data_IF_361546424833
#
_entry.id   IF_361546424833
#
_cell.length_a   1.000
_cell.length_b   1.000
_cell.length_c   1.000
_cell.angle_alpha   90.00
_cell.angle_beta   90.00
_cell.angle_gamma   90.00
#
_symmetry.space_group_name_H-M   'P 1'
#
loop_
_entity.id
_entity.type
_entity.pdbx_description
1 polymer ?
#
# COMPACT_ATOMS: atom_id res chain seq x y z
N UNK A 1 -2.98 -1.00 28.49
CA UNK A 1 -3.27 -2.17 27.04
C UNK A 1 -3.81 -2.09 25.90
N UNK A 2 -4.83 -0.94 25.98
CA UNK A 2 -5.18 -1.37 24.63
C UNK A 2 -4.77 -0.43 23.36
N UNK A 3 -4.23 0.35 23.51
CA UNK A 3 -3.34 1.35 22.26
C UNK A 3 -2.16 0.27 21.49
N UNK A 4 -1.53 -0.74 21.66
CA UNK A 4 -0.75 -1.40 20.82
C UNK A 4 -1.63 -1.79 20.03
N UNK A 5 -2.61 -2.77 20.39
CA UNK A 5 -3.62 -3.63 19.85
C UNK A 5 -3.77 -2.52 18.42
N UNK A 6 -4.44 -1.46 18.66
CA UNK A 6 -5.04 -0.21 17.62
C UNK A 6 -3.68 0.18 16.72
N UNK A 7 -2.40 0.01 16.91
CA UNK A 7 -1.49 -0.01 15.95
C UNK A 7 -0.46 -0.67 15.19
N UNK A 8 -1.38 -1.80 15.74
CA UNK A 8 -1.30 -3.26 15.14
C UNK A 8 -2.40 -3.42 14.23
N UNK A 9 -3.35 -2.68 14.37
CA UNK A 9 -4.85 -2.95 13.40
C UNK A 9 -4.63 -2.42 12.22
N UNK A 10 -4.00 -1.00 12.34
CA UNK A 10 -3.71 0.24 11.71
C UNK A 10 -2.15 -0.05 10.61
N UNK A 11 -1.27 -1.02 11.10
CA UNK A 11 -0.36 -1.57 10.30
C UNK A 11 -0.91 -2.64 9.44
N UNK A 12 -1.88 -3.94 10.03
CA UNK A 12 -1.72 -4.67 9.02
C UNK A 12 -3.06 -4.67 8.39
N UNK A 13 -4.13 -3.79 8.63
CA UNK A 13 -5.02 -2.92 7.62
C UNK A 13 -4.50 -2.24 6.12
N UNK A 14 -3.35 -1.35 6.73
CA UNK A 14 -2.71 -0.57 5.61
C UNK A 14 -1.54 -1.89 4.85
N UNK A 15 -1.57 -3.14 5.56
CA UNK A 15 -0.72 -3.98 4.80
C UNK A 15 -1.70 -4.47 3.74
N UNK A 16 -2.57 -5.13 3.85
CA UNK A 16 -3.77 -5.57 3.47
C UNK A 16 -4.41 -4.65 2.47
N UNK A 17 -4.40 -3.21 2.75
CA UNK A 17 -4.57 -2.39 1.77
C UNK A 17 -3.69 -2.37 0.35
N UNK A 18 -2.05 -2.13 0.94
CA UNK A 18 -1.06 -2.08 -0.36
C UNK A 18 -0.91 -3.22 -0.61
N UNK A 19 -0.91 -4.60 -0.29
CA UNK A 19 -0.89 -5.79 -0.68
C UNK A 19 -2.28 -5.69 -1.89
N UNK A 20 -2.85 -5.92 -1.50
CA UNK A 20 -4.07 -6.31 -2.92
C UNK A 20 -4.25 -5.21 -3.72
N UNK A 21 -3.95 -3.68 -3.37
CA UNK A 21 -4.07 -2.30 -4.52
C UNK A 21 -2.71 -2.68 -5.06
N UNK A 22 -1.53 -3.12 -5.18
CA UNK A 22 -0.43 -3.35 -5.53
C UNK A 22 -0.25 -3.99 -5.97
N UNK A 23 -1.18 -5.57 -5.98
CA UNK A 23 -1.29 -6.67 -7.14
C UNK A 23 -2.00 -6.65 -7.75
N UNK A 24 -2.87 -6.03 -7.51
CA UNK A 24 -4.16 -5.81 -8.73
C UNK A 24 -3.57 -4.14 -9.89
N UNK A 25 -2.65 -3.63 -9.49
CA UNK A 25 -1.76 -2.44 -10.44
C UNK A 25 -0.55 -3.57 -11.17
N UNK A 26 -0.37 -4.16 -10.42
CA UNK A 26 0.79 -5.53 -11.16
C UNK A 26 -0.11 -6.16 -12.34
N UNK A 27 -1.24 -6.86 -12.18
CA UNK A 27 -1.87 -7.51 -13.48
C UNK A 27 -2.31 -6.87 -14.03
N UNK A 28 -2.99 -5.75 -13.92
CA UNK A 28 -2.94 -4.57 -15.15
C UNK A 28 -1.63 -4.32 -15.97
N UNK A 29 -0.32 -3.98 -15.18
CA UNK A 29 0.68 -3.42 -15.87
C UNK A 29 0.79 -4.64 -16.55
N UNK A 30 1.07 -6.18 -16.48
CA UNK A 30 1.56 -7.23 -17.58
C UNK A 30 0.20 -7.82 -18.39
N UNK A 31 -0.75 -6.66 -18.19
CA UNK A 31 -1.82 -7.05 -19.17
C UNK A 31 -2.90 -7.77 -19.28
N UNK A 32 -2.69 -8.46 -17.56
CA UNK A 32 -3.90 -9.58 -16.99
C UNK A 32 -5.11 -8.69 -16.49
N UNK A 33 -5.59 -7.62 -16.51
CA UNK A 33 -6.97 -7.13 -16.31
C UNK A 33 -6.81 -5.84 -16.58
N UNK A 34 -8.13 -4.84 -17.28
CA UNK A 34 -8.22 -3.88 -17.49
C UNK A 34 -8.73 -2.76 -16.33
N UNK A 35 -9.25 -1.38 -17.03
CA UNK A 35 -9.30 -0.54 -16.29
C UNK A 35 -10.27 -0.71 -15.16
N UNK A 36 -11.69 -1.88 -15.20
CA UNK A 36 -12.71 -2.31 -14.38
C UNK A 36 -12.40 -2.83 -13.56
N UNK A 37 -11.42 -3.89 -13.64
CA UNK A 37 -10.45 -5.04 -13.09
C UNK A 37 -10.23 -4.29 -11.77
N UNK A 38 -9.04 -3.07 -12.48
CA UNK A 38 -8.60 -2.01 -11.69
C UNK A 38 -9.14 -1.85 -10.38
N UNK A 39 -10.74 -1.04 -10.90
CA UNK A 39 -11.13 -0.52 -10.12
C UNK A 39 -12.04 -1.65 -8.84
N UNK A 40 -12.68 -2.51 -9.10
CA UNK A 40 -13.20 -3.28 -8.76
C UNK A 40 -11.88 -3.78 -7.30
N UNK A 41 -10.94 -4.20 -8.29
CA UNK A 41 -9.98 -4.97 -7.07
C UNK A 41 -9.31 -3.73 -6.02
N UNK A 42 -9.14 -2.69 -6.31
CA UNK A 42 -9.09 -1.34 -5.25
C UNK A 42 -10.03 -1.29 -4.50
N UNK A 43 -11.31 -1.48 -5.04
CA UNK A 43 -12.47 -1.13 -4.47
C UNK A 43 -12.51 -2.52 -2.78
N UNK A 44 -12.44 -3.52 -3.61
CA UNK A 44 -12.07 -4.78 -2.65
C UNK A 44 -10.88 -4.50 -1.51
N UNK A 45 -10.14 -4.52 -2.32
CA UNK A 45 -8.52 -3.94 -1.19
C UNK A 45 -9.07 -3.18 0.19
N UNK A 46 -10.03 -2.24 -0.53
CA UNK A 46 -10.09 -1.01 0.79
C UNK A 46 -11.16 -1.67 1.69
N UNK A 47 -12.50 -2.11 1.23
CA UNK A 47 -13.16 -2.66 1.85
C UNK A 47 -12.86 -4.11 2.76
N UNK A 48 -11.79 -4.88 2.14
CA UNK A 48 -11.15 -5.63 3.21
C UNK A 48 -10.43 -4.87 4.17
N UNK A 49 -9.36 -4.17 3.97
CA UNK A 49 -8.94 -3.52 4.95
C UNK A 49 -9.53 -2.69 6.13
N UNK A 50 -10.44 -2.12 5.60
CA UNK A 50 -11.41 -1.46 6.39
C UNK A 50 -12.12 -2.49 7.43
N UNK A 51 -12.87 -3.88 6.73
CA UNK A 51 -13.17 -4.90 8.05
C UNK A 51 -12.20 -5.37 8.67
N UNK A 52 -11.10 -5.84 8.28
CA UNK A 52 -9.86 -5.87 9.23
C UNK A 52 -9.54 -5.26 10.22
N UNK A 53 -9.54 -3.70 10.17
CA UNK A 53 -8.96 -2.61 11.00
C UNK A 53 -10.30 -2.15 12.08
N UNK A 54 -11.14 -2.46 11.22
CA UNK A 54 -12.59 -1.86 12.02
C UNK A 54 -12.99 -2.41 13.33
N UNK A 55 -12.83 -3.38 13.46
CA UNK A 55 -13.32 -4.02 14.67
C UNK A 55 -12.02 -3.77 16.37
N UNK A 56 -10.80 -2.93 15.39
CA UNK A 56 -9.97 -2.89 16.73
C UNK A 56 -9.20 -1.37 16.75
N UNK A 57 -9.38 -1.04 15.74
CA UNK A 57 -9.19 0.62 15.82
C UNK A 57 -10.21 1.37 14.42
N UNK A 58 -10.27 2.57 14.50
CA UNK A 58 -10.95 3.56 13.72
C UNK A 58 -11.10 2.71 12.14
N UNK A 59 -9.95 2.24 11.81
CA UNK A 59 -9.51 2.07 10.74
C UNK A 59 -9.16 3.14 10.02
N UNK A 60 -8.43 4.36 10.72
CA UNK A 60 -7.88 5.33 9.64
C UNK A 60 -7.23 4.87 8.50
N UNK A 61 -6.24 3.69 8.32
CA UNK A 61 -5.47 3.01 7.11
C UNK A 61 -4.81 4.16 6.69
N UNK A 62 -4.55 5.55 7.08
CA UNK A 62 -3.85 6.66 6.06
C UNK A 62 -3.61 8.08 6.52
N UNK A 63 -2.78 8.37 6.59
CA UNK A 63 -2.48 9.50 7.26
C UNK A 63 -3.28 11.02 7.23
N UNK A 64 -4.01 11.43 6.26
CA UNK A 64 -4.41 11.82 5.97
C UNK A 64 -5.57 11.95 6.66
N UNK A 65 -6.47 10.98 6.94
CA UNK A 65 -7.80 10.18 7.81
C UNK A 65 -7.44 10.65 9.08
N UNK A 66 -6.51 10.34 9.51
CA UNK A 66 -5.59 10.19 11.00
C UNK A 66 -5.73 11.47 11.38
N UNK A 67 -5.02 12.74 10.46
CA UNK A 67 -4.96 13.99 10.52
C UNK A 67 -6.35 14.84 10.99
N UNK A 68 -7.02 14.46 9.62
CA UNK A 68 -9.06 14.48 9.76
C UNK A 68 -9.81 14.77 11.16
N UNK A 69 -9.30 13.20 11.60
CA UNK A 69 -9.65 12.61 12.95
C UNK A 69 -9.56 13.58 13.97
N UNK A 70 -7.82 14.24 13.54
CA UNK A 70 -7.59 14.49 14.98
C UNK A 70 -8.06 15.75 15.03
N UNK A 71 -8.05 16.49 13.91
CA UNK A 71 -8.74 17.63 13.75
C UNK A 71 -10.35 18.03 13.86
N UNK A 72 -11.26 16.86 13.35
CA UNK A 72 -12.68 17.10 13.40
C UNK A 72 -13.39 16.01 14.45
N UNK A 73 -12.85 15.14 15.13
CA UNK A 73 -13.64 14.09 15.52
C UNK A 73 -12.63 13.89 17.04
N UNK A 74 -11.69 14.69 17.45
CA UNK A 74 -11.20 14.81 18.49
C UNK A 74 -10.28 14.08 18.71
N UNK A 75 -9.56 12.82 18.11
CA UNK A 75 -8.48 11.98 18.07
C UNK A 75 -7.28 12.48 19.02
N UNK A 76 -7.17 11.96 19.84
CA UNK A 76 -5.81 12.48 20.60
C UNK A 76 -4.45 12.58 20.01
N UNK A 77 -3.62 13.90 19.63
CA UNK A 77 -2.98 14.18 18.94
C UNK A 77 -1.38 13.35 19.69
N UNK A 78 -1.64 12.59 20.35
CA UNK A 78 -0.41 11.95 21.15
C UNK A 78 -0.28 10.74 20.01
N UNK A 79 -1.69 10.35 19.56
CA UNK A 79 -1.54 8.78 18.67
C UNK A 79 -1.16 8.77 17.44
N UNK A 80 -1.84 10.83 16.86
CA UNK A 80 -1.38 11.01 15.33
C UNK A 80 0.18 10.11 14.91
N UNK A 81 1.10 10.56 15.30
CA UNK A 81 2.64 10.32 15.23
C UNK A 81 1.99 8.56 14.81
N UNK A 82 2.34 7.99 16.07
CA UNK A 82 2.26 6.26 16.13
C UNK A 82 1.70 5.85 15.13
N UNK A 83 0.50 6.62 14.73
CA UNK A 83 -0.33 5.43 13.73
C UNK A 83 0.19 6.09 12.66
N UNK A 84 0.63 6.95 11.88
CA UNK A 84 1.36 7.10 10.67
C UNK A 84 2.44 6.61 10.50
N UNK A 85 3.56 6.10 11.62
CA UNK A 85 4.73 5.29 11.68
C UNK A 85 3.61 3.84 11.25
N UNK A 86 2.97 3.41 11.73
CA UNK A 86 2.68 1.93 11.57
C UNK A 86 2.01 2.20 10.54
N UNK A 87 1.07 3.31 9.60
CA UNK A 87 0.85 2.81 8.75
C UNK A 87 1.87 2.95 7.98
N UNK A 88 2.45 3.55 7.28
CA UNK A 88 3.93 3.90 6.69
C UNK A 88 4.65 2.35 6.73
N UNK A 89 4.64 1.70 7.53
CA UNK A 89 5.31 0.70 7.53
C UNK A 89 4.20 -0.59 7.21
N UNK A 90 3.03 -0.65 7.52
CA UNK A 90 2.43 -1.52 6.90
C UNK A 90 1.99 -1.23 5.58
N UNK A 91 2.36 0.10 4.58
CA UNK A 91 2.65 0.04 3.76
C UNK A 91 3.53 -0.27 2.53
N UNK A 92 4.62 0.09 3.07
CA UNK A 92 5.79 -0.23 3.07
C UNK A 92 6.30 -1.95 2.89
N UNK A 93 5.43 -2.78 4.17
CA UNK A 93 5.58 -4.25 4.02
C UNK A 93 4.66 -4.66 2.63
N UNK A 94 3.46 -4.22 2.57
CA UNK A 94 2.39 -4.80 1.86
C UNK A 94 3.09 -4.34 -0.02
N UNK A 95 3.66 -3.22 -0.50
CA UNK A 95 3.90 -3.02 -1.01
C UNK A 95 4.98 -3.72 -1.69
N UNK A 96 6.27 -4.00 -1.01
CA UNK A 96 7.26 -4.97 -0.92
C UNK A 96 7.03 -6.33 -1.36
N UNK A 97 5.86 -6.72 -0.61
CA UNK A 97 5.62 -8.06 -0.23
C UNK A 97 5.06 -8.34 -2.16
N UNK A 98 3.87 -7.46 -2.81
CA UNK A 98 3.05 -7.59 -3.64
C UNK A 98 4.29 -7.36 -5.07
N UNK A 99 5.48 -6.68 -5.23
CA UNK A 99 6.59 -6.41 -5.70
C UNK A 99 7.15 -7.56 -5.89
N UNK A 100 7.47 -8.37 -4.73
CA UNK A 100 8.20 -9.61 -4.98
C UNK A 100 7.62 -10.58 -4.97
N UNK A 101 5.86 -11.11 -4.79
CA UNK A 101 5.70 -11.50 -5.85
C UNK A 101 5.39 -11.97 -7.06
N UNK A 102 4.89 -10.21 -7.80
CA UNK A 102 5.01 -9.81 -8.95
C UNK A 102 6.61 -9.95 -9.61
N UNK A 103 7.61 -9.93 -9.04
CA UNK A 103 8.97 -9.84 -9.68
C UNK A 103 9.72 -10.39 -10.95
N UNK A 104 9.21 -11.77 -10.96
CA UNK A 104 9.36 -12.60 -12.43
C UNK A 104 8.56 -12.39 -13.59
N UNK A 105 7.49 -11.93 -13.83
CA UNK A 105 6.72 -11.13 -14.65
C UNK A 105 6.90 -9.97 -15.04
N UNK A 106 7.38 -9.50 -13.99
CA UNK A 106 7.77 -7.59 -14.17
C UNK A 106 9.35 -7.78 -14.92
N UNK A 107 9.92 -8.43 -14.27
CA UNK A 107 11.88 -8.63 -14.90
C UNK A 107 11.30 -9.54 -16.25
N UNK A 108 10.42 -9.88 -16.76
CA UNK A 108 10.52 -10.47 -18.15
C UNK A 108 9.49 -9.64 -18.86
N UNK A 109 8.90 -8.49 -18.49
CA UNK A 109 7.96 -7.66 -19.03
C UNK A 109 9.17 -6.68 -19.45
N UNK A 110 9.92 -6.21 -18.50
CA UNK A 110 10.96 -5.74 -18.52
C UNK A 110 11.92 -5.79 -20.13
N UNK A 111 12.65 -7.17 -19.63
CA UNK A 111 13.66 -7.56 -20.37
C UNK A 111 12.90 -7.28 -21.79
N UNK A 112 11.35 -7.87 -22.15
CA UNK A 112 10.85 -8.29 -23.70
C UNK A 112 10.51 -6.54 -23.88
N UNK A 113 10.44 -5.55 -23.37
CA UNK A 113 10.53 -4.31 -23.68
C UNK A 113 12.09 -3.43 -23.92
N UNK A 114 12.93 -4.14 -23.39
CA UNK A 114 14.38 -3.63 -23.76
C UNK A 114 14.76 -2.78 -21.87
N UNK A 115 14.09 -3.00 -21.36
CA UNK A 115 14.01 -1.67 -20.16
C UNK A 115 15.02 -2.30 -18.93
N UNK A 116 15.97 -1.69 -19.06
CA UNK A 116 17.25 -2.09 -17.93
C UNK A 116 16.93 -1.03 -16.38
N UNK A 117 16.10 -1.87 -15.69
CA UNK A 117 15.93 -1.30 -13.93
C UNK A 117 17.23 -1.31 -13.53
N UNK A 118 17.96 0.21 -13.83
CA UNK A 118 19.08 0.83 -13.19
C UNK A 118 19.38 1.68 -12.28
N UNK A 119 20.05 1.33 -11.37
CA UNK A 119 20.10 2.32 -10.27
C UNK A 119 21.05 3.37 -10.19
N UNK A 120 21.63 3.37 -11.52
CA UNK A 120 23.19 4.03 -11.48
C UNK A 120 23.28 4.83 -13.07
N UNK A 121 23.38 6.16 -12.65
CA UNK A 121 23.23 6.85 -13.90
C UNK A 121 22.72 8.47 -13.27
N UNK A 122 22.60 9.19 -13.90
CA UNK A 122 22.51 10.47 -13.23
C UNK A 122 20.96 10.99 -13.01
N UNK A 123 19.59 10.43 -13.31
CA UNK A 123 18.81 10.57 -13.38
C UNK A 123 17.90 9.08 -12.60
N UNK A 124 18.58 8.36 -11.96
CA UNK A 124 18.84 7.10 -11.45
C UNK A 124 18.19 7.07 -10.12
N UNK A 125 16.61 7.05 -9.79
CA UNK A 125 16.36 6.77 -8.47
C UNK A 125 15.78 5.26 -8.63
N UNK A 126 16.07 4.60 -7.35
CA UNK A 126 15.08 3.16 -7.13
C UNK A 126 13.51 3.32 -7.91
N UNK A 127 13.69 2.43 -9.00
CA UNK A 127 12.48 2.47 -9.76
C UNK A 127 11.63 3.17 -11.34
N UNK A 128 12.96 4.17 -11.64
CA UNK A 128 12.92 3.97 -12.71
C UNK A 128 12.83 3.91 -13.84
N UNK A 129 12.19 3.76 -14.63
CA UNK A 129 12.41 2.26 -16.23
C UNK A 129 13.16 3.45 -17.27
N UNK A 130 14.14 3.63 -18.01
CA UNK A 130 14.36 4.14 -18.79
C UNK A 130 14.17 3.46 -20.19
N UNK A 131 13.12 3.97 -21.05
CA UNK A 131 12.82 3.51 -22.44
C UNK A 131 14.44 4.08 -23.29
#
# INVERSE_FOLDING_TARGET
RKNNREYLSEFIGTFTLMFLGMGVNCAATLGQTNLIGVAVGWMFSIAMAVYIAGGVSEAHLNPAVTLAFAMLKGFPWRKVIPFVIAQMLGAFAGSGLAFLDHKSGLDALDAANGVVRATTGAGATAGKRKR
#
